data_IF_961796604999
#
_entry.id   IF_961796604999
#
_cell.length_a   1.000
_cell.length_b   1.000
_cell.length_c   1.000
_cell.angle_alpha   90.00
_cell.angle_beta   90.00
_cell.angle_gamma   90.00
#
_symmetry.space_group_name_H-M   'P 1'
#
loop_
_entity.id
_entity.type
_entity.pdbx_description
1 polymer ?
#
# COMPACT_ATOMS: atom_id res chain seq x y z
N UNK A 1 -62.95 11.26 -29.98
CA UNK A 1 -63.19 12.07 -29.00
C UNK A 1 -62.12 11.31 -28.04
N UNK A 2 -61.12 12.06 -27.95
CA UNK A 2 -60.63 13.47 -27.16
C UNK A 2 -60.67 12.83 -25.39
N UNK A 3 -59.44 13.55 -24.73
CA UNK A 3 -58.44 14.62 -24.94
C UNK A 3 -57.33 14.35 -24.12
N UNK A 4 -55.96 15.04 -24.22
CA UNK A 4 -54.30 15.32 -23.76
C UNK A 4 -54.77 16.00 -22.26
N UNK A 5 -53.38 15.16 -21.96
CA UNK A 5 -52.41 15.72 -21.07
C UNK A 5 -52.85 16.65 -19.93
N UNK A 6 -51.58 17.17 -18.86
CA UNK A 6 -50.70 16.36 -18.24
C UNK A 6 -50.70 17.07 -16.85
N UNK A 7 -50.32 16.10 -15.87
CA UNK A 7 -49.97 16.77 -14.39
C UNK A 7 -48.99 15.98 -13.91
N UNK A 8 -47.30 16.47 -13.49
CA UNK A 8 -46.79 17.54 -13.43
C UNK A 8 -45.99 17.32 -12.01
N UNK A 9 -45.45 16.12 -11.73
CA UNK A 9 -44.31 16.41 -10.07
C UNK A 9 -42.82 16.84 -10.76
N UNK A 10 -42.33 17.94 -10.44
CA UNK A 10 -41.41 18.92 -10.32
C UNK A 10 -40.31 18.01 -10.14
N UNK A 11 -39.26 17.46 -10.85
CA UNK A 11 -38.18 17.67 -10.92
C UNK A 11 -37.10 18.96 -10.22
N UNK A 12 -37.15 18.60 -8.87
CA UNK A 12 -36.06 19.54 -7.99
C UNK A 12 -34.68 18.70 -8.56
N UNK A 13 -34.30 19.82 -9.37
CA UNK A 13 -32.87 20.01 -9.70
C UNK A 13 -32.13 20.65 -8.19
N UNK A 14 -31.42 19.40 -7.80
CA UNK A 14 -30.38 19.90 -7.00
C UNK A 14 -29.18 19.53 -7.75
N UNK A 15 -29.03 20.94 -7.86
CA UNK A 15 -27.64 21.40 -8.75
C UNK A 15 -26.36 20.84 -8.30
N UNK A 16 -25.81 20.25 -9.10
CA UNK A 16 -24.23 20.02 -8.70
C UNK A 16 -22.84 21.30 -7.85
N UNK A 17 -22.52 20.91 -6.78
CA UNK A 17 -21.73 21.13 -6.41
C UNK A 17 -20.77 20.59 -5.34
N UNK A 18 -19.05 20.21 -5.83
CA UNK A 18 -18.12 20.08 -5.01
C UNK A 18 -17.92 18.55 -5.38
N UNK A 19 -17.81 17.73 -6.11
CA UNK A 19 -17.08 16.41 -6.18
C UNK A 19 -16.37 16.62 -7.32
N UNK A 20 -15.43 17.66 -7.69
CA UNK A 20 -14.53 17.12 -9.08
C UNK A 20 -12.77 17.02 -8.47
N UNK A 21 -13.07 16.73 -7.24
CA UNK A 21 -11.50 16.24 -6.35
C UNK A 21 -11.50 14.60 -6.31
N UNK A 22 -11.99 13.71 -6.72
CA UNK A 22 -12.57 12.31 -6.45
C UNK A 22 -11.70 11.99 -8.28
N UNK A 23 -11.89 12.88 -9.07
CA UNK A 23 -11.82 12.22 -10.73
C UNK A 23 -10.22 12.45 -10.83
N UNK A 24 -9.31 13.25 -10.62
CA UNK A 24 -7.92 13.39 -10.96
C UNK A 24 -6.86 12.41 -9.89
N UNK A 25 -7.58 11.81 -8.69
CA UNK A 25 -7.02 10.94 -7.90
C UNK A 25 -6.85 9.49 -8.59
N UNK A 26 -7.98 9.33 -9.50
CA UNK A 26 -7.81 8.14 -10.07
C UNK A 26 -7.10 7.65 -11.05
N UNK A 27 -6.55 8.48 -11.58
CA UNK A 27 -5.66 8.89 -12.90
C UNK A 27 -4.24 8.33 -12.49
N UNK A 28 -3.98 9.05 -11.61
CA UNK A 28 -2.03 9.28 -11.19
C UNK A 28 -2.05 7.59 -10.30
N UNK A 29 -3.09 6.78 -10.20
CA UNK A 29 -3.15 5.38 -9.18
C UNK A 29 -2.79 4.40 -9.97
N UNK A 30 -3.19 3.69 -11.17
CA UNK A 30 -3.81 2.99 -12.13
C UNK A 30 -2.21 2.27 -12.32
N UNK A 31 -0.85 3.23 -12.96
CA UNK A 31 0.45 2.38 -12.61
C UNK A 31 0.58 1.68 -11.93
N UNK A 32 0.64 2.05 -9.97
CA UNK A 32 0.84 1.46 -9.14
C UNK A 32 0.42 0.22 -8.98
N UNK A 33 -1.19 0.09 -8.72
CA UNK A 33 -2.05 -1.06 -8.94
C UNK A 33 -1.82 -1.95 -10.29
N UNK A 34 -1.47 -1.47 -11.42
CA UNK A 34 -0.89 -2.49 -12.50
C UNK A 34 0.29 -3.06 -11.94
N UNK A 35 1.41 -2.48 -11.37
CA UNK A 35 2.78 -3.09 -11.53
C UNK A 35 2.29 -4.23 -10.56
N UNK A 36 1.82 -3.57 -9.06
CA UNK A 36 1.49 -5.08 -8.06
C UNK A 36 1.15 -5.97 -8.02
N UNK A 37 -0.19 -5.66 -9.49
CA UNK A 37 -0.81 -6.34 -9.74
C UNK A 37 0.04 -7.94 -10.88
N UNK A 38 0.14 -7.30 -11.61
CA UNK A 38 1.33 -8.30 -12.39
C UNK A 38 2.39 -8.97 -11.34
N UNK A 39 3.21 -8.03 -10.84
CA UNK A 39 3.85 -8.98 -9.81
C UNK A 39 3.36 -10.20 -9.31
N UNK A 40 2.15 -9.93 -8.54
CA UNK A 40 1.27 -11.23 -7.72
C UNK A 40 1.08 -11.97 -8.71
N UNK A 41 0.37 -11.72 -10.02
CA UNK A 41 0.33 -12.61 -11.18
C UNK A 41 1.55 -13.40 -11.62
N UNK A 42 2.46 -12.99 -11.87
CA UNK A 42 3.73 -13.75 -12.03
C UNK A 42 4.11 -14.78 -10.71
N UNK A 43 3.86 -14.52 -9.81
CA UNK A 43 4.12 -15.43 -8.87
C UNK A 43 3.37 -16.42 -8.52
N UNK A 44 1.82 -16.58 -8.79
CA UNK A 44 0.86 -17.19 -8.86
C UNK A 44 0.71 -18.14 -10.20
N UNK A 45 1.30 -17.35 -10.87
CA UNK A 45 1.30 -18.26 -12.21
C UNK A 45 2.79 -19.37 -12.31
N UNK A 46 4.01 -18.94 -11.79
CA UNK A 46 5.12 -19.86 -11.15
C UNK A 46 4.57 -20.56 -10.45
N UNK A 47 4.16 -20.81 -9.38
CA UNK A 47 3.68 -21.89 -8.17
C UNK A 47 2.37 -22.67 -8.50
N UNK A 48 1.64 -21.97 -9.27
CA UNK A 48 0.32 -23.17 -9.94
C UNK A 48 -0.42 -23.11 -8.40
N UNK A 49 -0.80 -22.57 -7.36
CA UNK A 49 -0.99 -23.14 -5.98
C UNK A 49 -1.83 -22.28 -6.07
N UNK A 50 -3.31 -22.32 -4.76
CA UNK A 50 -3.88 -21.24 -4.61
C UNK A 50 -3.29 -19.97 -3.52
N UNK A 51 -3.52 -19.17 -3.05
CA UNK A 51 -3.36 -18.08 -2.58
C UNK A 51 -3.10 -18.12 -0.45
N UNK A 52 -3.62 -19.49 -0.24
CA UNK A 52 -3.49 -19.62 0.90
C UNK A 52 -1.79 -20.63 1.72
N UNK A 53 -1.97 -21.38 -0.02
CA UNK A 53 -0.53 -22.27 0.00
C UNK A 53 0.45 -21.52 -0.13
N UNK A 54 0.42 -20.64 -1.04
CA UNK A 54 1.61 -19.38 -1.37
C UNK A 54 1.93 -18.77 -0.06
N UNK A 55 1.00 -18.23 1.14
CA UNK A 55 1.19 -17.57 2.20
C UNK A 55 2.06 -18.59 3.21
N UNK A 56 2.00 -19.54 3.54
CA UNK A 56 2.28 -20.66 4.60
C UNK A 56 3.84 -20.68 3.64
N UNK A 57 4.07 -21.16 2.84
CA UNK A 57 5.78 -21.38 2.11
C UNK A 57 6.51 -19.94 2.20
N UNK A 58 6.31 -18.57 1.91
CA UNK A 58 6.41 -17.50 2.38
C UNK A 58 7.02 -17.27 3.41
N UNK A 59 6.00 -17.81 4.99
CA UNK A 59 6.23 -17.09 5.78
C UNK A 59 7.23 -18.20 6.55
N UNK A 60 7.52 -19.89 6.07
CA UNK A 60 8.75 -20.40 6.52
C UNK A 60 9.76 -20.26 5.45
N UNK A 61 9.81 -19.73 4.68
CA UNK A 61 11.38 -19.24 3.54
C UNK A 61 11.82 -18.14 3.88
N UNK A 62 10.91 -16.92 3.70
CA UNK A 62 11.61 -15.78 3.69
C UNK A 62 11.00 -14.30 4.78
N UNK A 63 9.36 -14.71 4.23
CA UNK A 63 8.31 -13.59 5.29
C UNK A 63 8.43 -13.14 6.45
N UNK A 64 9.05 -14.24 7.10
CA UNK A 64 9.57 -13.39 8.54
C UNK A 64 10.37 -12.63 8.82
N UNK A 65 12.18 -12.50 7.92
CA UNK A 65 12.90 -11.52 7.88
C UNK A 65 12.12 -10.34 7.93
N UNK A 66 12.02 -9.87 6.73
CA UNK A 66 11.45 -8.46 6.11
C UNK A 66 10.37 -7.96 7.25
N UNK A 67 9.65 -8.93 8.23
CA UNK A 67 8.29 -8.70 8.62
C UNK A 67 8.90 -8.60 10.21
N UNK A 68 10.19 -8.63 10.48
CA UNK A 68 10.63 -8.59 11.78
C UNK A 68 11.36 -7.21 11.74
N UNK A 69 12.01 -6.53 10.82
CA UNK A 69 12.88 -5.58 10.04
C UNK A 69 11.98 -4.31 10.38
N UNK A 70 10.12 -4.76 9.68
CA UNK A 70 9.35 -3.56 10.24
C UNK A 70 8.87 -3.77 11.82
N UNK A 71 8.66 -4.78 12.16
CA UNK A 71 8.41 -4.54 13.70
C UNK A 71 9.41 -3.92 14.43
N UNK A 72 10.44 -4.11 14.51
CA UNK A 72 11.48 -3.55 14.63
C UNK A 72 11.90 -1.84 14.70
N UNK A 73 11.59 -1.28 13.43
CA UNK A 73 11.56 -0.14 13.01
C UNK A 73 10.30 0.54 13.58
N UNK A 74 8.63 0.10 13.13
CA UNK A 74 8.00 0.39 14.28
C UNK A 74 8.04 0.92 15.58
N UNK A 75 8.55 -0.52 16.61
CA UNK A 75 8.88 0.07 17.91
C UNK A 75 10.04 1.20 17.95
N UNK A 76 11.37 1.19 16.87
CA UNK A 76 12.18 2.36 17.37
C UNK A 76 11.04 3.51 16.93
N UNK A 77 10.31 3.74 16.01
CA UNK A 77 9.76 5.56 15.82
C UNK A 77 8.53 5.25 16.88
N UNK A 78 7.90 4.35 16.85
CA UNK A 78 6.84 4.64 18.32
C UNK A 78 7.43 4.75 19.93
N UNK A 79 8.89 5.00 19.89
CA UNK A 79 9.38 5.59 21.01
C UNK A 79 9.48 6.88 20.60
N UNK A 80 9.90 7.50 19.48
CA UNK A 80 9.85 8.88 19.09
C UNK A 80 8.07 9.64 19.01
N UNK A 81 8.20 10.95 20.47
CA UNK A 81 7.07 11.52 20.48
C UNK A 81 6.77 11.86 18.53
N UNK A 82 7.82 12.53 17.70
CA UNK A 82 7.18 12.77 16.19
C UNK A 82 7.18 11.58 15.57
N UNK A 83 7.32 10.20 15.71
CA UNK A 83 7.49 8.91 15.27
C UNK A 83 6.24 7.85 15.30
N UNK A 84 5.47 8.57 16.21
CA UNK A 84 4.38 7.79 16.55
C UNK A 84 3.16 7.79 15.53
N UNK A 85 3.12 8.80 14.67
CA UNK A 85 1.79 8.23 12.99
C UNK A 85 2.70 7.63 12.20
N UNK A 86 4.28 7.56 12.12
CA UNK A 86 4.95 6.69 10.89
C UNK A 86 5.16 5.45 11.73
N UNK A 87 4.84 5.10 13.26
CA UNK A 87 5.22 4.00 13.78
C UNK A 87 3.79 2.96 12.86
N UNK A 88 2.70 3.68 13.20
CA UNK A 88 1.35 2.61 12.98
C UNK A 88 1.87 2.07 11.34
N UNK A 89 2.31 2.94 11.08
CA UNK A 89 2.21 3.22 9.05
C UNK A 89 3.49 1.50 9.01
N UNK A 90 4.83 1.48 9.64
CA UNK A 90 5.83 0.14 9.94
C UNK A 90 4.98 -0.91 10.23
N UNK A 91 3.68 -0.94 10.95
CA UNK A 91 3.03 -1.74 11.46
C UNK A 91 2.57 -2.42 10.46
N UNK A 92 0.97 -1.81 9.74
CA UNK A 92 0.83 -2.00 8.34
C UNK A 92 1.30 -2.39 7.60
N UNK A 93 2.50 -1.94 7.14
CA UNK A 93 3.68 -2.75 6.36
C UNK A 93 4.33 -4.36 6.80
N UNK A 94 4.64 -4.37 7.99
CA UNK A 94 4.58 -5.85 8.79
C UNK A 94 3.84 -6.87 8.29
N UNK A 95 2.28 -6.21 8.90
CA UNK A 95 1.50 -7.11 8.19
C UNK A 95 1.02 -7.41 6.39
N UNK A 96 1.31 -6.57 5.68
CA UNK A 96 1.65 -6.99 4.28
C UNK A 96 2.58 -7.94 4.01
N UNK A 97 4.03 -7.14 4.37
CA UNK A 97 5.06 -8.59 4.15
C UNK A 97 4.63 -9.80 5.47
N UNK A 98 3.99 -10.18 6.06
CA UNK A 98 3.62 -11.51 6.35
C UNK A 98 2.31 -12.22 5.60
N UNK A 99 1.93 -11.43 4.91
CA UNK A 99 0.60 -11.91 4.52
C UNK A 99 0.15 -11.07 3.07
N UNK A 100 1.36 -11.21 1.72
CA UNK A 100 1.56 -10.47 1.09
C UNK A 100 0.49 -10.49 -0.62
N UNK A 101 -0.02 -12.38 -0.49
CA UNK A 101 -1.03 -12.38 -0.97
C UNK A 101 -2.75 -12.17 -0.55
N UNK A 102 -3.45 -11.49 -1.41
CA UNK A 102 -5.25 -11.55 -1.10
C UNK A 102 -5.34 -10.32 0.23
N UNK A 103 -4.47 -9.53 0.41
CA UNK A 103 -4.64 -8.18 0.90
C UNK A 103 -4.54 -7.00 -0.02
N UNK A 104 -6.01 -6.53 -0.10
CA UNK A 104 -6.27 -5.25 -0.61
C UNK A 104 -5.67 -3.92 0.05
N UNK A 105 -5.00 -3.53 -1.00
CA UNK A 105 -4.34 -1.84 -0.25
C UNK A 105 -4.77 -0.60 -0.70
N UNK A 106 -5.87 -0.23 0.66
CA UNK A 106 -6.54 1.17 0.45
C UNK A 106 -5.54 2.38 0.76
N UNK A 107 -5.49 3.37 -0.18
CA UNK A 107 -4.88 4.10 -0.29
C UNK A 107 -5.18 5.64 0.44
N UNK A 108 -5.12 5.73 1.68
CA UNK A 108 -5.78 6.74 2.12
C UNK A 108 -4.84 8.22 2.18
N UNK A 109 -5.69 9.56 1.47
CA UNK A 109 -4.88 10.77 1.71
C UNK A 109 -4.84 11.40 3.22
N UNK A 110 -3.12 11.70 3.36
CA UNK A 110 -2.97 11.96 4.66
C UNK A 110 -4.15 13.48 4.66
N UNK A 111 -4.93 13.65 5.58
CA UNK A 111 -5.35 14.35 6.32
C UNK A 111 -4.94 14.80 7.37
N UNK A 112 -4.58 16.11 7.27
CA UNK A 112 -4.07 16.99 8.24
C UNK A 112 -4.89 17.40 9.36
N UNK A 113 -5.00 17.78 10.55
CA UNK A 113 -6.11 18.36 11.40
C UNK A 113 -5.64 19.69 11.42
N UNK A 114 -7.25 20.63 11.25
CA UNK A 114 -6.73 21.85 10.82
C UNK A 114 -6.21 22.27 11.75
N UNK A 115 -5.83 22.47 13.28
CA UNK A 115 -5.19 22.25 14.03
C UNK A 115 -3.95 21.74 14.32
N UNK A 116 -3.22 20.84 13.80
CA UNK A 116 -1.69 20.81 13.54
C UNK A 116 -1.29 21.86 12.19
N UNK A 117 0.20 22.60 12.36
CA UNK A 117 1.23 22.84 11.59
C UNK A 117 1.56 21.96 10.39
N UNK A 118 0.81 21.89 9.48
CA UNK A 118 1.08 20.89 8.29
C UNK A 118 2.04 20.86 8.09
N UNK A 119 2.92 21.91 7.94
CA UNK A 119 4.19 22.04 7.56
C UNK A 119 5.10 21.43 8.20
N UNK A 120 4.77 21.27 9.54
CA UNK A 120 5.74 20.22 10.43
C UNK A 120 5.91 18.51 10.55
N UNK A 121 4.35 18.66 10.02
CA UNK A 121 3.72 16.62 10.27
C UNK A 121 4.62 16.51 8.40
N UNK A 122 4.60 17.72 7.39
CA UNK A 122 4.99 16.82 6.16
C UNK A 122 6.40 16.98 5.77
N UNK A 123 7.36 18.01 6.82
CA UNK A 123 8.65 17.84 6.63
C UNK A 123 8.99 16.92 7.78
N UNK A 124 8.99 16.36 8.69
CA UNK A 124 9.28 15.00 9.26
C UNK A 124 8.69 13.85 8.97
N UNK A 125 7.41 13.62 8.14
CA UNK A 125 7.29 12.43 7.67
C UNK A 125 8.29 12.17 6.10
N UNK A 126 8.27 13.62 5.45
CA UNK A 126 8.76 12.94 4.41
C UNK A 126 10.55 13.13 4.25
N UNK A 127 10.95 13.46 5.65
CA UNK A 127 12.49 13.33 6.02
C UNK A 127 12.64 11.71 6.11
N UNK A 128 12.04 11.59 6.83
CA UNK A 128 11.85 9.90 8.25
C UNK A 128 11.57 8.88 6.74
N UNK A 129 10.72 9.51 5.63
CA UNK A 129 10.16 8.61 4.64
C UNK A 129 11.07 8.32 3.81
N UNK A 130 12.00 9.33 3.18
CA UNK A 130 13.03 9.50 2.18
C UNK A 130 14.11 8.51 2.71
N UNK A 131 14.83 9.30 3.86
CA UNK A 131 16.12 8.48 4.38
C UNK A 131 15.39 6.46 5.28
N UNK A 132 14.64 6.28 5.73
CA UNK A 132 14.28 5.34 6.39
C UNK A 132 13.28 4.42 5.30
N UNK A 133 12.40 4.79 4.02
CA UNK A 133 11.76 4.36 3.17
C UNK A 133 13.00 3.65 2.16
N UNK A 134 13.63 4.64 1.70
CA UNK A 134 14.70 4.04 0.93
C UNK A 134 15.81 2.88 1.24
N UNK A 135 16.36 3.24 2.37
CA UNK A 135 16.94 2.12 3.22
C UNK A 135 16.46 0.56 3.41
N UNK A 136 14.68 0.40 3.84
CA UNK A 136 14.44 -0.72 3.62
C UNK A 136 13.98 -0.98 2.37
N UNK A 137 13.88 -0.49 1.30
CA UNK A 137 14.07 -0.87 0.28
C UNK A 137 14.98 -1.06 -0.64
N UNK A 138 15.99 -1.05 -0.18
CA UNK A 138 17.15 -1.23 -1.04
C UNK A 138 17.57 -2.71 0.14
N UNK A 139 17.21 -2.83 1.18
CA UNK A 139 17.14 -4.07 2.23
C UNK A 139 16.06 -4.97 1.44
N UNK A 140 15.09 -4.97 0.54
CA UNK A 140 14.04 -6.01 0.14
C UNK A 140 14.70 -6.35 -1.26
N UNK A 141 15.24 -5.27 -1.90
CA UNK A 141 16.02 -5.54 -3.11
C UNK A 141 17.45 -6.50 -2.97
N UNK A 142 18.04 -6.41 -2.31
CA UNK A 142 19.05 -7.16 -1.67
C UNK A 142 18.85 -8.39 -1.46
N UNK A 143 17.55 -8.64 -0.69
CA UNK A 143 16.98 -10.06 -0.37
C UNK A 143 16.32 -10.41 -1.74
N UNK A 144 15.73 -9.67 -2.90
CA UNK A 144 15.27 -10.47 -3.96
C UNK A 144 16.63 -10.31 -4.76
N UNK A 145 17.50 -9.83 -5.14
CA UNK A 145 18.36 -10.54 -5.51
C UNK A 145 19.21 -11.57 -5.05
N UNK A 146 19.18 -11.79 -3.47
CA UNK A 146 19.66 -12.90 -2.89
C UNK A 146 18.74 -14.60 -3.43
N UNK A 147 17.60 -14.20 -2.98
CA UNK A 147 16.65 -15.32 -4.06
C UNK A 147 17.21 -15.51 -5.11
N UNK A 148 16.99 -14.31 -5.75
CA UNK A 148 17.32 -14.38 -7.44
C UNK A 148 18.58 -15.91 -8.00
N UNK A 149 19.81 -15.70 -6.89
CA UNK A 149 21.17 -16.39 -6.68
C UNK A 149 20.64 -18.01 -6.48
N UNK A 150 19.65 -17.95 -5.75
CA UNK A 150 18.84 -19.62 -4.95
C UNK A 150 18.69 -20.00 -6.07
N UNK A 151 18.52 -21.23 -6.74
CA UNK A 151 17.54 -22.44 -7.19
C UNK A 151 16.02 -22.23 -7.03
N UNK A 152 16.13 -22.63 -5.58
CA UNK A 152 15.18 -22.92 -4.92
C UNK A 152 14.03 -21.40 -5.13
N UNK A 153 14.65 -20.03 -5.09
CA UNK A 153 14.57 -18.87 -4.49
C UNK A 153 13.51 -18.60 -5.80
N UNK A 154 13.86 -18.98 -7.17
CA UNK A 154 12.97 -18.01 -8.33
C UNK A 154 11.96 -17.44 -8.12
N UNK A 155 10.74 -17.70 -7.42
CA UNK A 155 9.60 -16.84 -7.22
C UNK A 155 9.42 -16.36 -6.38
N UNK A 156 10.60 -16.30 -5.31
CA UNK A 156 10.43 -14.98 -4.00
C UNK A 156 11.15 -13.52 -4.38
N UNK A 157 11.86 -13.41 -5.98
CA UNK A 157 12.07 -11.80 -5.87
C UNK A 157 10.92 -11.10 -6.58
N UNK A 158 9.70 -11.71 -7.03
CA UNK A 158 8.81 -10.81 -7.31
C UNK A 158 7.86 -9.88 -6.16
N UNK A 159 8.07 -11.11 -5.35
CA UNK A 159 6.95 -10.41 -3.60
C UNK A 159 8.13 -9.66 -2.98
N UNK A 160 9.04 -9.37 -2.82
CA UNK A 160 10.82 -8.53 -2.54
C UNK A 160 10.15 -7.64 -3.59
N UNK A 161 10.23 -7.22 -5.04
CA UNK A 161 9.93 -6.25 -5.58
C UNK A 161 8.77 -5.65 -5.11
N UNK A 162 7.96 -6.50 -5.11
CA UNK A 162 6.62 -5.83 -5.02
C UNK A 162 6.42 -4.86 -3.70
N UNK A 163 6.82 -5.22 -2.74
CA UNK A 163 7.34 -4.35 -1.26
C UNK A 163 7.84 -3.47 -1.29
N UNK A 164 9.21 -3.93 -2.01
CA UNK A 164 10.47 -3.04 -2.51
C UNK A 164 9.43 -1.63 -2.69
N UNK A 165 8.66 -1.73 -3.79
CA UNK A 165 7.33 -0.91 -4.41
C UNK A 165 7.36 0.12 -3.91
N UNK A 166 6.33 -1.07 -2.78
CA UNK A 166 4.90 -0.59 -2.00
C UNK A 166 5.90 0.51 -0.81
N UNK A 167 7.16 0.39 -0.89
CA UNK A 167 8.10 0.94 0.39
C UNK A 167 8.97 2.44 0.01
N UNK A 168 9.13 1.98 -1.49
CA UNK A 168 9.64 3.49 -2.06
C UNK A 168 8.34 4.87 -2.10
N UNK A 169 6.74 4.06 -2.49
CA UNK A 169 6.07 4.68 -1.97
C UNK A 169 4.53 5.24 -1.38
N UNK A 170 5.40 5.32 -0.05
CA UNK A 170 4.09 4.96 0.74
C UNK A 170 3.22 5.86 1.42
N UNK A 171 2.48 5.92 0.77
CA UNK A 171 0.92 6.41 0.67
C UNK A 171 0.10 6.37 1.65
N UNK A 172 -0.06 6.17 3.18
CA UNK A 172 -1.20 6.49 4.10
C UNK A 172 -1.72 5.34 4.15
N UNK A 173 -1.36 3.64 3.81
CA UNK A 173 -1.70 2.51 3.30
C UNK A 173 -2.73 2.15 4.90
N UNK A 174 -3.91 1.50 4.56
CA UNK A 174 -4.55 1.13 5.51
C UNK A 174 -4.83 -0.51 5.10
N UNK A 175 -4.27 -1.80 5.66
CA UNK A 175 -5.24 -2.97 5.45
C UNK A 175 -6.25 -3.62 5.53
N UNK A 176 -7.72 -3.96 5.07
CA UNK A 176 -8.64 -4.26 5.10
C UNK A 176 -8.91 -5.90 4.98
#
# INVERSE_FOLDING_TARGET
>A
PSRRHPGGRRATSVARRGSKRGSVRRVARRPLRFVIQHLDYDFTHQCGCRPRQCRQVWIMVGGFLPASVWIIAAMILHLSIIGRENGQKCFAMATISLRPFGVQIEYHSVVVPPDMCGTLVFYSTAVIKGIFGCLVAAIHLLLALLWLITIVGIPFPSTHLKLAFLVVWPFDISVS
#
